data_IF_272430331020
#
_entry.id   IF_272430331020
#
_cell.length_a   1.000
_cell.length_b   1.000
_cell.length_c   1.000
_cell.angle_alpha   90.00
_cell.angle_beta   90.00
_cell.angle_gamma   90.00
#
_symmetry.space_group_name_H-M   'P 1'
#
loop_
_entity.id
_entity.type
_entity.pdbx_description
1 polymer ?
#
# COMPACT_ATOMS: atom_id res chain seq x y z
N UNK A 1 -4.71 12.75 70.35
CA UNK A 1 -4.57 12.42 69.25
C UNK A 1 -3.55 13.31 67.85
N UNK A 2 -2.11 13.27 67.76
CA UNK A 2 -1.39 13.81 66.65
C UNK A 2 -2.16 14.05 66.05
N UNK A 3 -2.62 15.55 65.23
CA UNK A 3 -2.55 16.00 63.86
C UNK A 3 -1.62 16.42 63.40
N UNK A 4 -0.46 16.17 62.24
CA UNK A 4 0.41 16.11 61.66
C UNK A 4 0.05 17.02 60.39
N UNK A 5 0.38 18.14 60.42
CA UNK A 5 0.38 19.23 58.77
C UNK A 5 1.94 18.96 58.38
N UNK A 6 2.15 19.38 57.29
CA UNK A 6 1.68 19.91 56.47
C UNK A 6 2.56 19.48 55.00
N UNK A 7 1.92 20.26 53.82
CA UNK A 7 2.86 20.00 52.49
C UNK A 7 2.50 20.88 51.62
N UNK A 8 2.45 21.99 51.61
CA UNK A 8 2.39 22.81 50.76
C UNK A 8 3.71 23.41 50.19
N UNK A 9 4.14 23.68 48.51
CA UNK A 9 4.85 24.45 48.17
C UNK A 9 6.08 24.35 48.43
N UNK A 10 6.97 23.91 47.19
CA UNK A 10 8.25 24.36 47.00
C UNK A 10 8.50 23.87 44.99
N UNK A 11 8.08 24.62 44.48
CA UNK A 11 7.91 24.42 43.02
C UNK A 11 8.94 26.24 43.03
N UNK A 12 9.97 25.96 42.88
CA UNK A 12 11.49 26.91 42.91
C UNK A 12 11.18 27.32 41.49
N UNK A 13 10.45 28.57 41.07
CA UNK A 13 10.92 29.77 39.88
C UNK A 13 12.40 29.66 40.15
N UNK A 14 13.00 29.62 39.27
CA UNK A 14 14.45 29.54 39.01
C UNK A 14 14.23 30.29 37.75
N UNK A 15 14.32 31.66 37.20
CA UNK A 15 14.52 32.57 36.61
C UNK A 15 15.71 32.12 35.90
N UNK A 16 15.60 31.65 34.67
CA UNK A 16 17.27 32.16 33.55
C UNK A 16 16.38 32.71 32.12
N UNK A 17 16.43 33.72 32.27
CA UNK A 17 16.82 34.50 31.12
C UNK A 17 18.43 33.95 30.42
N UNK A 18 18.17 33.94 29.04
CA UNK A 18 19.13 33.74 28.24
C UNK A 18 18.43 33.61 26.78
N UNK A 19 18.05 34.78 26.34
CA UNK A 19 18.98 35.25 25.06
C UNK A 19 19.39 34.62 24.58
N UNK A 20 19.22 34.26 23.04
CA UNK A 20 19.65 33.56 22.09
C UNK A 20 19.25 34.57 20.52
N UNK A 21 19.07 35.78 20.65
CA UNK A 21 18.85 36.64 19.73
C UNK A 21 19.44 36.21 18.67
N UNK A 22 19.07 35.29 17.24
CA UNK A 22 19.56 35.29 16.18
C UNK A 22 18.95 36.16 15.15
N UNK A 23 19.65 37.23 15.06
CA UNK A 23 19.64 38.14 14.07
C UNK A 23 21.21 37.89 13.25
N UNK A 24 20.91 38.49 12.12
CA UNK A 24 21.62 38.56 11.27
C UNK A 24 22.63 37.54 10.45
N UNK A 25 21.59 36.74 9.15
CA UNK A 25 22.71 36.98 8.11
C UNK A 25 21.87 37.74 6.75
N UNK A 26 21.49 38.94 6.43
CA UNK A 26 21.12 39.07 4.98
C UNK A 26 22.37 39.13 4.04
N UNK A 27 22.24 38.42 3.20
CA UNK A 27 23.12 38.64 2.10
C UNK A 27 23.88 37.65 1.71
N UNK A 28 23.31 36.46 0.24
CA UNK A 28 24.24 35.95 -0.29
C UNK A 28 23.04 35.08 -1.15
N UNK A 29 22.41 35.98 -1.80
CA UNK A 29 22.75 36.00 -3.37
C UNK A 29 23.48 34.98 -3.99
N UNK A 30 22.19 33.84 -4.66
CA UNK A 30 22.24 33.41 -6.13
C UNK A 30 23.90 32.33 -6.41
N UNK A 31 23.59 31.55 -6.70
CA UNK A 31 24.05 30.52 -7.65
C UNK A 31 22.77 29.62 -7.70
N UNK A 32 22.39 29.61 -8.53
CA UNK A 32 21.08 29.09 -9.66
C UNK A 32 21.56 28.24 -10.48
N UNK A 33 22.39 27.21 -10.24
CA UNK A 33 23.46 26.38 -10.98
C UNK A 33 22.12 26.07 -12.08
N UNK A 34 22.78 25.92 -13.09
CA UNK A 34 21.60 24.79 -14.44
C UNK A 34 21.72 23.99 -14.12
N UNK A 35 20.07 23.12 -13.95
CA UNK A 35 19.49 22.32 -13.42
C UNK A 35 20.64 20.80 -14.50
N UNK A 36 21.20 20.11 -13.64
CA UNK A 36 21.80 18.92 -14.42
C UNK A 36 20.41 18.13 -15.21
N UNK A 37 21.25 17.88 -16.03
CA UNK A 37 20.16 17.23 -17.56
C UNK A 37 19.65 15.87 -16.64
N UNK A 38 18.58 15.45 -16.68
CA UNK A 38 18.51 13.82 -16.46
C UNK A 38 18.87 13.38 -17.27
N UNK A 39 19.54 11.94 -16.34
CA UNK A 39 20.44 11.38 -17.34
C UNK A 39 19.53 9.86 -16.90
N UNK A 40 18.35 9.97 -18.33
CA UNK A 40 17.77 9.02 -19.05
C UNK A 40 18.52 7.76 -19.25
N UNK A 41 18.80 7.04 -18.49
CA UNK A 41 19.44 5.54 -19.01
C UNK A 41 18.57 4.97 -19.71
N UNK A 42 18.65 4.88 -21.04
CA UNK A 42 17.70 3.58 -21.59
C UNK A 42 18.31 2.39 -21.47
N UNK A 43 17.69 1.44 -21.03
CA UNK A 43 18.01 0.05 -21.15
C UNK A 43 16.70 -0.40 -21.44
N UNK A 44 16.71 -0.18 -23.33
CA UNK A 44 16.03 -0.99 -23.79
C UNK A 44 17.28 -2.36 -23.68
N UNK A 45 16.77 -3.73 -23.35
CA UNK A 45 17.92 -4.58 -23.00
C UNK A 45 17.18 -5.91 -22.46
N UNK A 46 17.23 -6.85 -23.24
CA UNK A 46 16.23 -8.29 -23.18
C UNK A 46 14.99 -8.20 -23.37
N UNK A 47 13.76 -8.91 -23.98
CA UNK A 47 13.51 -9.42 -25.14
C UNK A 47 14.14 -10.66 -25.17
N UNK A 48 14.39 -11.58 -24.24
CA UNK A 48 14.91 -12.74 -24.24
C UNK A 48 14.06 -13.64 -24.79
N UNK A 49 13.47 -14.70 -25.96
CA UNK A 49 12.26 -15.21 -26.11
C UNK A 49 12.37 -16.72 -26.17
N UNK A 50 11.61 -16.81 -24.69
CA UNK A 50 11.20 -17.79 -24.97
C UNK A 50 10.20 -18.68 -25.84
N UNK A 51 10.64 -18.85 -27.12
CA UNK A 51 10.07 -19.58 -28.12
C UNK A 51 11.17 -20.61 -28.86
N UNK A 52 10.76 -22.02 -28.24
CA UNK A 52 10.91 -23.16 -28.91
C UNK A 52 10.65 -24.61 -28.18
N UNK A 53 9.79 -25.43 -28.62
CA UNK A 53 9.54 -26.63 -28.22
C UNK A 53 8.79 -26.86 -27.51
N UNK A 54 7.79 -27.70 -28.36
CA UNK A 54 8.04 -28.73 -29.38
C UNK A 54 6.50 -28.54 -30.31
N UNK A 55 7.00 -28.43 -31.83
CA UNK A 55 6.08 -29.04 -32.73
C UNK A 55 5.84 -30.60 -32.99
N UNK A 56 4.71 -30.98 -33.55
CA UNK A 56 4.74 -32.44 -33.84
C UNK A 56 3.59 -33.14 -33.11
N UNK A 57 2.65 -33.12 -33.50
CA UNK A 57 2.44 -34.72 -34.45
C UNK A 57 0.75 -34.15 -35.32
N UNK A 58 1.23 -33.88 -36.21
CA UNK A 58 0.07 -33.81 -37.79
C UNK A 58 -0.92 -35.13 -37.52
N UNK A 59 -2.23 -34.75 -37.90
CA UNK A 59 -2.93 -35.61 -38.90
C UNK A 59 -3.74 -36.93 -38.26
N UNK A 60 -4.97 -37.36 -39.06
CA UNK A 60 -5.55 -36.89 -40.09
C UNK A 60 -7.30 -36.85 -39.99
N UNK A 61 -8.04 -36.94 -40.91
CA UNK A 61 -9.70 -36.67 -40.97
C UNK A 61 -9.91 -37.94 -40.60
N UNK A 62 -10.90 -38.47 -40.48
CA UNK A 62 -12.32 -39.06 -41.17
C UNK A 62 -13.57 -38.61 -41.03
N UNK A 63 -14.47 -38.45 -41.92
CA UNK A 63 -15.58 -38.05 -42.28
C UNK A 63 -16.08 -38.71 -42.24
N UNK A 64 -17.44 -38.24 -41.46
CA UNK A 64 -18.62 -38.86 -41.18
C UNK A 64 -20.16 -37.97 -41.39
N UNK A 65 -20.62 -38.46 -42.14
CA UNK A 65 -21.56 -36.98 -42.85
C UNK A 65 -23.06 -37.53 -42.27
N UNK A 66 -24.01 -36.56 -42.22
CA UNK A 66 -25.09 -36.29 -42.01
C UNK A 66 -26.44 -37.16 -41.35
N UNK A 67 -27.81 -36.69 -40.75
CA UNK A 67 -28.21 -35.73 -41.10
C UNK A 67 -29.07 -34.64 -40.52
N UNK A 68 -29.54 -33.80 -40.86
CA UNK A 68 -30.48 -33.11 -41.06
C UNK A 68 -31.87 -33.20 -39.10
N UNK A 69 -32.58 -32.39 -39.20
CA UNK A 69 -33.92 -32.05 -38.46
C UNK A 69 -33.66 -31.90 -37.17
N UNK A 70 -33.02 -30.79 -36.39
CA UNK A 70 -33.53 -29.89 -35.30
C UNK A 70 -32.81 -28.41 -35.64
N UNK A 71 -33.97 -27.87 -35.74
CA UNK A 71 -33.89 -26.19 -35.64
C UNK A 71 -34.42 -26.01 -33.90
N UNK A 72 -33.71 -26.30 -33.18
CA UNK A 72 -33.56 -26.05 -31.79
C UNK A 72 -33.04 -24.20 -31.66
N UNK A 73 -34.81 -24.03 -31.66
CA UNK A 73 -35.14 -22.34 -31.70
C UNK A 73 -33.86 -21.74 -30.58
N UNK A 74 -32.71 -20.50 -30.55
CA UNK A 74 -31.62 -20.87 -29.22
C UNK A 74 -32.94 -20.19 -28.25
N UNK A 75 -32.62 -21.22 -27.30
CA UNK A 75 -33.63 -20.74 -26.20
C UNK A 75 -32.29 -19.49 -25.63
N UNK A 76 -32.68 -19.00 -25.18
CA UNK A 76 -32.27 -17.58 -24.94
C UNK A 76 -31.75 -17.78 -23.32
N UNK A 77 -30.97 -18.23 -22.69
CA UNK A 77 -30.43 -18.70 -21.17
C UNK A 77 -31.58 -17.77 -20.42
N UNK A 78 -32.28 -18.51 -19.94
CA UNK A 78 -33.05 -17.64 -18.58
C UNK A 78 -32.25 -17.33 -17.77
N UNK A 79 -32.37 -15.74 -17.74
CA UNK A 79 -30.93 -15.20 -17.20
C UNK A 79 -31.21 -15.53 -15.63
N UNK A 80 -30.51 -16.02 -15.17
CA UNK A 80 -30.45 -16.22 -13.67
C UNK A 80 -30.32 -15.14 -12.88
N UNK A 81 -31.98 -14.77 -12.45
CA UNK A 81 -32.14 -13.58 -11.16
C UNK A 81 -30.28 -12.91 -10.90
N UNK A 82 -30.13 -11.83 -11.19
CA UNK A 82 -29.33 -11.40 -10.79
C UNK A 82 -29.52 -11.02 -9.28
N UNK A 83 -28.76 -11.89 -8.43
CA UNK A 83 -28.57 -12.19 -6.87
C UNK A 83 -28.08 -10.38 -6.95
N UNK A 84 -29.12 -9.69 -6.22
CA UNK A 84 -28.70 -8.08 -5.85
C UNK A 84 -28.00 -8.32 -5.61
N UNK A 85 -27.12 -7.12 -6.33
CA UNK A 85 -25.47 -6.92 -5.57
C UNK A 85 -25.70 -6.24 -4.27
N UNK A 86 -25.49 -7.27 -3.26
CA UNK A 86 -25.61 -6.49 -1.93
C UNK A 86 -24.44 -5.54 -2.22
N UNK A 87 -24.89 -4.08 -1.79
CA UNK A 87 -24.09 -2.86 -0.93
C UNK A 87 -22.98 -3.15 -0.43
N UNK A 88 -22.00 -3.48 -0.27
CA UNK A 88 -20.70 -3.47 -0.01
C UNK A 88 -20.21 -2.55 0.39
N UNK A 89 -19.87 -1.49 1.76
CA UNK A 89 -18.93 -0.74 2.35
C UNK A 89 -17.52 -1.12 2.38
N UNK A 90 -16.42 -0.76 1.96
CA UNK A 90 -15.40 -1.16 1.86
C UNK A 90 -14.99 -0.86 3.48
N UNK A 91 -13.65 -1.27 4.11
CA UNK A 91 -13.22 -0.66 5.20
C UNK A 91 -12.90 1.02 5.02
N UNK A 92 -12.72 1.39 6.26
CA UNK A 92 -12.28 2.66 6.39
C UNK A 92 -11.20 3.00 7.48
N UNK A 93 -10.23 3.61 6.90
CA UNK A 93 -8.94 3.74 7.71
C UNK A 93 -9.24 4.85 8.63
N UNK A 94 -8.55 4.23 10.46
CA UNK A 94 -9.06 5.08 11.42
C UNK A 94 -7.95 5.25 12.10
N UNK A 95 -6.78 4.46 12.27
CA UNK A 95 -5.50 5.06 12.49
C UNK A 95 -4.30 4.01 11.67
N UNK A 96 -3.22 4.61 11.40
CA UNK A 96 -2.23 3.91 10.88
C UNK A 96 -0.46 4.57 11.58
N UNK A 97 0.01 3.42 12.50
CA UNK A 97 1.16 4.20 13.50
C UNK A 97 1.91 4.56 12.24
N UNK A 98 2.97 5.53 12.59
CA UNK A 98 4.02 6.02 11.72
C UNK A 98 4.98 4.71 11.59
N UNK A 99 5.45 4.68 10.55
CA UNK A 99 6.57 3.19 10.47
C UNK A 99 7.81 4.40 10.96
N UNK A 100 8.31 3.45 11.52
CA UNK A 100 10.21 3.84 12.00
C UNK A 100 10.88 3.89 10.99
N UNK A 101 11.63 4.98 10.82
CA UNK A 101 13.03 4.97 9.63
C UNK A 101 13.91 3.96 10.19
N UNK A 102 14.06 2.82 8.88
CA UNK A 102 15.06 1.87 9.37
C UNK A 102 16.54 1.61 9.49
N UNK A 103 17.21 1.06 10.47
CA UNK A 103 18.17 1.23 10.75
C UNK A 103 19.36 1.22 9.58
N UNK A 104 20.36 1.66 9.28
CA UNK A 104 21.04 1.59 8.35
C UNK A 104 20.55 2.01 6.60
N UNK A 105 19.41 2.17 6.66
CA UNK A 105 18.86 2.78 5.68
C UNK A 105 18.95 4.49 5.13
N UNK A 106 18.99 4.45 3.67
CA UNK A 106 19.27 6.07 3.58
C UNK A 106 18.23 6.46 1.99
N UNK A 107 17.99 7.79 2.31
CA UNK A 107 17.55 8.32 0.98
C UNK A 107 15.65 7.78 1.65
N UNK A 108 14.55 8.01 0.48
CA UNK A 108 13.31 8.09 0.74
C UNK A 108 13.09 6.65 -0.31
N UNK A 109 11.57 6.33 0.53
CA UNK A 109 11.03 4.89 -0.50
C UNK A 109 9.59 4.93 -0.32
N UNK A 110 8.77 4.59 -1.48
CA UNK A 110 7.23 4.66 -1.22
C UNK A 110 7.27 3.04 -1.30
N UNK A 111 6.45 2.68 -0.60
CA UNK A 111 5.55 1.13 -0.37
C UNK A 111 4.23 0.98 -0.65
N UNK A 112 4.33 0.27 -1.20
CA UNK A 112 2.27 0.14 -1.15
C UNK A 112 2.35 -1.52 -0.62
N UNK A 113 1.25 -1.18 0.24
CA UNK A 113 1.02 -2.76 1.17
C UNK A 113 -0.87 -3.19 0.66
N UNK A 114 -0.84 -4.34 0.21
CA UNK A 114 -1.78 -5.05 -0.07
C UNK A 114 -2.22 -5.16 1.80
N UNK A 115 -2.95 -5.03 2.64
CA UNK A 115 -3.48 -5.37 3.96
C UNK A 115 -4.50 -6.38 3.17
N UNK A 116 -5.17 -6.96 4.22
CA UNK A 116 -5.72 -7.65 4.85
C UNK A 116 -6.69 -7.54 6.62
N UNK A 117 -7.71 -6.69 6.58
CA UNK A 117 -8.61 -6.47 7.33
C UNK A 117 -10.05 -6.97 7.71
N UNK A 118 -9.86 -7.76 9.47
CA UNK A 118 -11.32 -8.28 9.80
C UNK A 118 -12.17 -7.71 10.22
N UNK A 119 -13.26 -8.44 10.51
CA UNK A 119 -14.69 -8.06 10.71
C UNK A 119 -14.51 -6.84 11.83
N UNK A 120 -13.46 -7.35 12.71
CA UNK A 120 -13.20 -6.15 14.01
C UNK A 120 -12.49 -4.60 13.67
N UNK A 121 -11.77 -5.07 12.05
CA UNK A 121 -11.64 -3.71 11.76
C UNK A 121 -9.27 -4.10 11.81
N UNK A 122 -9.55 -5.41 12.53
CA UNK A 122 -8.08 -5.20 12.44
C UNK A 122 -7.29 -5.76 11.55
N UNK A 123 -6.00 -5.05 11.19
CA UNK A 123 -5.08 -5.87 9.85
C UNK A 123 -4.33 -7.43 10.79
N UNK A 124 -5.02 -8.49 9.82
CA UNK A 124 -4.44 -9.81 10.27
C UNK A 124 -3.49 -10.41 9.21
N UNK A 125 -3.32 -9.68 8.09
CA UNK A 125 -2.17 -9.74 7.23
C UNK A 125 -1.67 -8.59 6.40
N UNK A 126 -0.07 -8.46 6.07
CA UNK A 126 0.20 -7.01 5.38
C UNK A 126 1.21 -7.46 4.31
N UNK A 127 1.06 -7.05 3.31
CA UNK A 127 2.86 -7.74 1.90
C UNK A 127 2.44 -6.62 1.15
N UNK A 128 4.09 -6.30 0.99
CA UNK A 128 3.99 -5.46 -0.09
C UNK A 128 4.07 -5.69 -1.32
N UNK A 129 3.29 -4.74 -2.53
CA UNK A 129 3.35 -5.26 -3.82
C UNK A 129 4.57 -5.48 -4.66
N UNK A 130 5.63 -4.75 -3.91
CA UNK A 130 7.18 -4.97 -4.62
C UNK A 130 7.89 -4.98 -3.23
N UNK A 131 8.89 -5.85 -3.11
CA UNK A 131 9.79 -5.85 -2.13
C UNK A 131 10.90 -4.72 -2.48
N UNK A 132 11.35 -4.17 -1.34
CA UNK A 132 12.04 -3.04 -0.73
C UNK A 132 12.50 -2.95 0.30
N UNK A 133 13.64 -3.74 0.56
CA UNK A 133 14.38 -3.48 1.75
C UNK A 133 15.61 -2.76 2.21
N UNK A 134 15.15 -1.86 3.01
CA UNK A 134 14.99 -2.15 4.56
C UNK A 134 13.22 -1.55 4.40
N UNK A 135 13.03 -0.78 4.03
CA UNK A 135 11.68 -0.03 3.96
C UNK A 135 10.17 -0.88 4.37
N UNK A 136 10.25 -1.89 3.24
CA UNK A 136 9.08 -2.92 3.43
C UNK A 136 8.98 -3.61 4.51
N UNK A 137 9.79 -4.22 5.03
CA UNK A 137 9.67 -4.89 6.37
C UNK A 137 9.41 -3.79 7.81
N UNK A 138 10.03 -2.45 7.45
CA UNK A 138 9.37 -1.73 8.44
C UNK A 138 7.91 -1.13 8.18
N UNK A 139 7.39 -1.11 7.29
CA UNK A 139 5.91 -0.23 6.56
C UNK A 139 5.21 -2.07 7.10
N UNK A 140 5.56 -2.88 6.70
CA UNK A 140 5.14 -3.99 7.14
C UNK A 140 4.58 -4.55 8.62
N UNK A 141 5.27 -3.75 9.17
CA UNK A 141 5.41 -3.98 10.66
C UNK A 141 4.49 -2.98 11.43
N UNK A 142 4.74 -1.33 10.57
CA UNK A 142 3.91 -1.22 10.90
C UNK A 142 2.23 -0.85 10.84
N UNK A 143 2.20 -1.52 9.83
CA UNK A 143 0.36 -1.84 9.20
C UNK A 143 -0.08 -2.66 9.94
N UNK A 144 0.26 -3.88 10.35
CA UNK A 144 -0.03 -4.55 11.10
C UNK A 144 -0.55 -4.18 12.45
N UNK A 145 -0.01 -2.60 12.55
CA UNK A 145 -0.99 -2.15 14.05
C UNK A 145 -2.03 -0.90 13.52
N UNK A 146 -2.33 -1.19 12.35
CA UNK A 146 -2.69 -0.22 11.85
C UNK A 146 -4.53 -0.71 12.00
N UNK A 147 -5.42 0.34 11.98
CA UNK A 147 -6.65 0.25 13.00
C UNK A 147 -7.78 0.82 11.62
N UNK A 148 -8.86 -0.20 11.16
CA UNK A 148 -9.78 0.55 10.48
C UNK A 148 -11.08 0.06 10.66
N UNK A 149 -12.20 0.55 10.50
CA UNK A 149 -13.75 0.69 10.66
C UNK A 149 -14.37 -0.67 9.54
N UNK A 150 -14.93 -1.62 9.87
CA UNK A 150 -14.99 -2.81 9.28
C UNK A 150 -15.38 -2.59 8.23
N UNK A 151 -15.50 -3.39 7.28
CA UNK A 151 -16.61 -3.59 6.06
C UNK A 151 -17.87 -3.84 6.23
N UNK A 152 -18.89 -3.33 5.70
CA UNK A 152 -20.21 -3.55 6.09
C UNK A 152 -20.91 -3.94 4.79
N UNK A 153 -21.98 -4.76 4.82
CA UNK A 153 -22.90 -5.39 3.38
C UNK A 153 -23.78 -4.79 3.70
N UNK A 154 -24.67 -4.39 3.17
CA UNK A 154 -26.23 -3.27 2.99
C UNK A 154 -26.06 -1.97 4.05
N UNK A 155 -24.70 -1.61 4.15
CA UNK A 155 -25.16 -0.24 5.00
C UNK A 155 -24.55 -0.36 5.85
#
# INVERSE_FOLDING_TARGET
MRRRYPGTHGLRIMDRASVVRQESAPGLQTQLGPPLPSRKKPRAGSLLPWLLGMAGWLLPALAGAQPAAGHQVPSEPTAKPAEAASSVVPPRLLSTPEAPYPPGATGDASVVLVVTVDVRGAVREAAPIAQNEPFSGAAVRAALAARFEPARRNG
#
